data_IF_166912101400
#
_entry.id   IF_166912101400
#
_cell.length_a   1.000
_cell.length_b   1.000
_cell.length_c   1.000
_cell.angle_alpha   90.00
_cell.angle_beta   90.00
_cell.angle_gamma   90.00
#
_symmetry.space_group_name_H-M   'P 1'
#
loop_
_entity.id
_entity.type
_entity.pdbx_description
1 polymer ?
#
# COMPACT_ATOMS: atom_id res chain seq x y z
N UNK A 1 19.45 20.14 57.46
CA UNK A 1 19.94 20.45 56.28
C UNK A 1 18.96 19.93 55.43
N UNK A 2 17.93 19.94 54.50
CA UNK A 2 16.89 19.61 53.59
C UNK A 2 17.65 19.93 52.26
N UNK A 3 18.48 19.23 51.32
CA UNK A 3 18.90 19.53 50.02
C UNK A 3 17.85 18.53 49.23
N UNK A 4 16.42 19.86 48.22
CA UNK A 4 15.78 19.13 47.85
C UNK A 4 16.11 18.69 46.35
N UNK A 5 15.23 17.63 46.20
CA UNK A 5 15.54 16.65 44.51
C UNK A 5 15.30 17.89 43.45
N UNK A 6 16.54 18.29 42.59
CA UNK A 6 16.03 18.69 41.55
C UNK A 6 15.39 17.61 40.54
N UNK A 7 13.89 17.62 40.22
CA UNK A 7 13.08 16.70 39.78
C UNK A 7 12.86 17.37 38.18
N UNK A 8 14.16 17.16 37.53
CA UNK A 8 13.77 17.23 36.15
C UNK A 8 12.80 18.06 35.24
N UNK A 9 12.39 18.84 35.42
CA UNK A 9 11.15 19.86 34.56
C UNK A 9 11.62 20.06 33.00
N UNK A 10 12.15 19.11 32.16
CA UNK A 10 12.80 19.52 31.26
C UNK A 10 12.23 18.53 30.31
N UNK A 11 11.07 17.74 30.01
CA UNK A 11 11.25 16.72 28.95
C UNK A 11 9.64 16.83 28.38
N UNK A 12 8.98 17.41 29.37
CA UNK A 12 7.62 17.49 28.35
C UNK A 12 7.14 18.24 27.63
N UNK A 13 8.14 18.80 27.00
CA UNK A 13 7.71 19.87 25.67
C UNK A 13 8.27 19.26 24.28
N UNK A 14 8.79 17.94 24.52
CA UNK A 14 9.23 17.60 23.19
C UNK A 14 8.63 16.26 22.85
N UNK A 15 7.91 15.27 24.17
CA UNK A 15 6.84 15.05 23.72
C UNK A 15 5.72 14.99 22.89
N UNK A 16 5.12 16.20 22.73
CA UNK A 16 4.30 16.20 22.08
C UNK A 16 4.27 16.57 20.60
N UNK A 17 5.54 17.13 20.45
CA UNK A 17 6.28 16.90 19.08
C UNK A 17 6.40 16.21 18.30
N UNK A 18 6.89 15.13 19.52
CA UNK A 18 7.14 13.76 18.82
C UNK A 18 5.93 13.03 18.03
N UNK A 19 4.79 12.99 19.29
CA UNK A 19 3.80 12.19 19.02
C UNK A 19 2.69 13.12 17.81
N UNK A 20 2.94 14.51 17.50
CA UNK A 20 2.45 15.13 16.37
C UNK A 20 3.48 14.34 15.00
N UNK A 21 4.60 14.44 15.05
CA UNK A 21 5.53 14.04 13.78
C UNK A 21 5.14 12.78 13.30
N UNK A 22 4.82 11.84 14.31
CA UNK A 22 4.54 10.84 14.09
C UNK A 22 3.01 10.64 13.77
N UNK A 23 2.12 11.34 14.47
CA UNK A 23 0.48 11.59 13.79
C UNK A 23 0.60 11.53 12.31
N UNK A 24 1.50 12.45 11.83
CA UNK A 24 1.66 12.90 10.68
C UNK A 24 1.92 11.58 9.85
N UNK A 25 3.39 10.92 10.51
CA UNK A 25 3.88 9.78 9.23
C UNK A 25 2.59 8.83 9.48
N UNK A 26 2.07 8.29 10.06
CA UNK A 26 1.00 7.54 10.36
C UNK A 26 -0.31 7.82 9.50
N UNK A 27 -0.85 9.31 9.34
CA UNK A 27 -1.74 9.81 8.11
C UNK A 27 -1.18 9.76 7.07
N UNK A 28 -0.05 9.79 6.50
CA UNK A 28 0.76 10.16 5.27
C UNK A 28 0.65 8.51 5.01
N UNK A 29 1.05 7.47 5.99
CA UNK A 29 1.20 6.34 5.27
C UNK A 29 -0.70 6.00 5.04
N UNK A 30 -1.02 6.44 5.78
CA UNK A 30 -3.05 6.16 5.86
C UNK A 30 -3.39 6.53 3.99
N UNK A 31 -3.17 7.37 3.79
CA UNK A 31 -3.56 8.05 2.89
C UNK A 31 -2.66 7.38 1.49
N UNK A 32 -1.56 6.94 1.51
CA UNK A 32 -0.68 6.66 0.29
C UNK A 32 -0.86 5.28 0.27
N UNK A 33 -2.34 4.14 0.69
CA UNK A 33 -2.19 3.14 0.69
C UNK A 33 -2.75 3.18 -0.55
N UNK A 34 -2.85 2.20 -1.75
CA UNK A 34 -2.90 1.77 -3.20
C UNK A 34 -4.48 1.65 -3.04
N UNK A 35 -5.00 2.38 -4.06
CA UNK A 35 -6.07 1.56 -4.49
C UNK A 35 -6.36 0.12 -5.50
N UNK A 36 -7.68 0.18 -5.48
CA UNK A 36 -8.11 -1.47 -6.42
C UNK A 36 -7.23 -0.91 -8.04
N UNK A 37 -8.11 0.62 -8.12
CA UNK A 37 -7.92 0.65 -9.65
C UNK A 37 -5.99 0.95 -9.64
N UNK A 38 -5.30 1.55 -8.63
CA UNK A 38 -3.57 1.30 -9.19
C UNK A 38 -2.90 -0.10 -9.19
N UNK A 39 -3.95 -1.00 -8.29
CA UNK A 39 -3.25 -2.03 -8.80
C UNK A 39 -3.46 -2.95 -10.00
N UNK A 40 -4.60 -2.46 -10.54
CA UNK A 40 -5.51 -3.37 -12.02
C UNK A 40 -4.03 -2.24 -13.07
N UNK A 41 -3.83 -1.03 -12.94
CA UNK A 41 -2.89 -0.95 -13.45
C UNK A 41 -1.43 -1.00 -13.19
N UNK A 42 -1.04 -1.41 -12.31
CA UNK A 42 0.31 -1.65 -12.44
C UNK A 42 0.28 -3.37 -12.88
N UNK A 43 -0.72 -4.28 -12.77
CA UNK A 43 -0.68 -5.59 -13.60
C UNK A 43 -0.81 -5.55 -15.35
N UNK A 44 -1.36 -4.38 -15.45
CA UNK A 44 -1.87 -4.53 -16.62
C UNK A 44 -0.37 -4.00 -17.32
N UNK A 45 0.20 -2.81 -16.33
CA UNK A 45 1.43 -2.01 -17.20
C UNK A 45 2.38 -3.29 -17.12
N UNK A 46 2.84 -4.06 -15.81
CA UNK A 46 3.75 -5.74 -15.88
C UNK A 46 3.76 -6.04 -16.79
N UNK A 47 2.56 -6.69 -17.12
CA UNK A 47 1.91 -7.71 -18.03
C UNK A 47 2.71 -7.22 -19.71
N UNK A 48 2.27 -6.08 -19.85
CA UNK A 48 2.38 -5.24 -21.33
C UNK A 48 4.15 -5.13 -21.22
N UNK A 49 5.06 -5.00 -20.06
CA UNK A 49 6.23 -5.34 -19.72
C UNK A 49 6.94 -6.95 -20.35
N UNK A 50 6.27 -7.27 -20.05
CA UNK A 50 6.83 -8.69 -20.29
C UNK A 50 6.21 -9.45 -21.62
N UNK A 51 5.23 -8.51 -22.52
CA UNK A 51 4.97 -9.16 -23.57
C UNK A 51 5.84 -8.31 -24.96
N UNK A 52 6.29 -8.80 -25.53
CA UNK A 52 7.09 -8.92 -26.96
C UNK A 52 6.29 -8.74 -28.18
N UNK A 53 4.64 -8.85 -27.81
CA UNK A 53 3.67 -9.07 -29.36
C UNK A 53 2.77 -7.79 -28.83
N UNK A 54 3.26 -6.57 -29.92
CA UNK A 54 2.38 -5.28 -30.12
C UNK A 54 0.65 -5.72 -30.06
N UNK A 55 0.20 -6.62 -30.59
CA UNK A 55 -1.19 -6.99 -30.67
C UNK A 55 -1.85 -7.35 -28.78
N UNK A 56 -0.84 -8.36 -28.30
CA UNK A 56 -1.32 -8.96 -27.27
C UNK A 56 -1.23 -7.29 -26.16
N UNK A 57 -0.02 -6.68 -26.23
CA UNK A 57 -0.23 -5.20 -25.72
C UNK A 57 -1.22 -4.18 -25.92
N UNK A 58 -1.98 -4.33 -26.91
CA UNK A 58 -3.17 -3.80 -27.16
C UNK A 58 -4.64 -3.65 -26.62
N UNK A 59 -4.43 -5.47 -26.89
CA UNK A 59 -5.55 -6.20 -26.01
C UNK A 59 -5.76 -5.96 -24.34
N UNK A 60 -5.12 -6.26 -23.96
CA UNK A 60 -4.43 -5.97 -22.74
C UNK A 60 -4.41 -4.42 -22.16
N UNK A 61 -4.31 -3.56 -23.13
CA UNK A 61 -4.36 -1.99 -22.58
C UNK A 61 -5.86 -1.68 -22.71
N UNK A 62 -6.26 -2.66 -23.70
CA UNK A 62 -8.24 -2.35 -23.55
C UNK A 62 -8.77 -2.97 -22.71
N UNK A 63 -8.35 -4.54 -22.45
CA UNK A 63 -9.71 -5.06 -21.61
C UNK A 63 -8.75 -5.39 -19.89
N UNK A 64 -7.25 -5.22 -19.61
CA UNK A 64 -6.52 -5.74 -18.79
C UNK A 64 -7.70 -4.88 -17.38
N UNK A 65 -7.88 -3.65 -17.63
CA UNK A 65 -8.09 -3.05 -16.14
C UNK A 65 -9.47 -3.39 -15.87
N UNK A 66 -10.36 -3.78 -16.60
CA UNK A 66 -11.69 -3.65 -15.89
C UNK A 66 -11.50 -5.40 -15.81
N UNK A 67 -11.49 -6.12 -16.32
CA UNK A 67 -10.81 -7.92 -15.88
C UNK A 67 -10.65 -7.81 -14.81
N UNK A 68 -8.91 -7.12 -14.48
CA UNK A 68 -8.13 -7.74 -13.54
C UNK A 68 -9.24 -6.62 -12.48
N UNK A 69 -9.54 -5.50 -12.27
CA UNK A 69 -10.43 -4.96 -11.30
C UNK A 69 -11.77 -5.88 -11.21
N UNK A 70 -12.44 -6.46 -11.63
CA UNK A 70 -13.37 -7.67 -11.48
C UNK A 70 -13.53 -8.80 -10.76
N UNK A 71 -12.17 -9.30 -11.07
CA UNK A 71 -11.33 -10.60 -9.79
C UNK A 71 -11.15 -10.19 -9.05
N UNK A 72 -10.56 -8.87 -8.53
CA UNK A 72 -9.82 -8.65 -7.55
C UNK A 72 -10.58 -8.03 -6.59
N UNK A 73 -10.17 -8.59 -4.82
CA UNK A 73 -10.73 -8.14 -3.92
C UNK A 73 -9.93 -7.15 -3.46
N UNK A 74 -9.76 -5.99 -3.20
CA UNK A 74 -9.01 -5.28 -1.91
C UNK A 74 -9.54 -5.37 -0.56
N UNK A 75 -8.66 -5.70 0.16
CA UNK A 75 -8.70 -5.28 2.02
C UNK A 75 -7.64 -4.80 2.12
N UNK A 76 -8.47 -3.34 2.65
CA UNK A 76 -7.83 -2.43 3.69
C UNK A 76 -7.44 -2.63 4.83
N UNK A 77 -6.06 -2.38 5.16
CA UNK A 77 -5.34 -2.10 6.91
C UNK A 77 -4.68 -1.05 6.97
N UNK A 78 -4.61 -1.04 8.21
CA UNK A 78 -4.34 0.83 8.65
C UNK A 78 -3.43 1.32 8.11
N UNK A 79 -2.31 0.69 7.37
CA UNK A 79 -0.90 1.15 6.33
C UNK A 79 -1.15 0.57 5.63
N UNK A 80 -1.69 -0.39 4.89
CA UNK A 80 -1.54 -1.32 3.60
C UNK A 80 -2.50 -2.11 3.20
N UNK A 81 -2.68 -2.46 2.05
CA UNK A 81 -3.89 -2.54 1.08
C UNK A 81 -3.00 -4.48 0.66
N UNK A 82 -4.25 -5.29 0.53
CA UNK A 82 -3.87 -6.87 0.34
C UNK A 82 -5.41 -6.94 -0.65
N UNK A 83 -4.57 -6.96 -1.74
CA UNK A 83 -5.20 -7.69 -3.61
C UNK A 83 -5.28 -8.89 -3.25
N UNK A 84 -5.81 -9.52 -4.01
CA UNK A 84 -6.54 -10.88 -3.98
C UNK A 84 -7.54 -11.02 -5.13
N UNK A 85 -6.74 -11.85 -6.33
CA UNK A 85 -6.78 -11.53 -7.62
C UNK A 85 -7.39 -13.37 -7.43
N UNK A 86 -8.48 -13.76 -7.97
CA UNK A 86 -9.16 -14.83 -8.14
C UNK A 86 -9.07 -15.29 -9.29
N UNK A 87 -8.63 -16.23 -10.09
CA UNK A 87 -8.70 -16.78 -11.39
C UNK A 87 -9.13 -18.19 -11.40
N UNK A 88 -10.12 -18.39 -10.77
CA UNK A 88 -11.05 -19.26 -10.68
C UNK A 88 -10.70 -20.52 -9.84
N UNK A 89 -8.87 -20.96 -10.85
CA UNK A 89 -8.40 -22.20 -10.24
C UNK A 89 -6.94 -22.01 -9.33
N UNK A 90 -6.60 -20.78 -9.42
CA UNK A 90 -5.74 -20.27 -8.65
C UNK A 90 -5.85 -18.88 -7.98
N UNK A 91 -5.89 -18.57 -6.70
CA UNK A 91 -6.18 -17.22 -5.68
C UNK A 91 -4.63 -16.47 -5.25
N UNK A 92 -4.68 -15.63 -5.99
CA UNK A 92 -3.05 -14.74 -5.55
C UNK A 92 -2.96 -14.08 -5.25
N UNK A 93 -2.53 -13.84 -4.00
CA UNK A 93 -2.68 -12.43 -2.75
C UNK A 93 -1.14 -11.43 -3.23
N UNK A 94 -1.44 -9.93 -3.32
CA UNK A 94 -0.43 -9.17 -3.05
C UNK A 94 -0.41 -8.34 -2.08
N UNK A 95 1.03 -7.41 -1.26
CA UNK A 95 0.31 -6.76 -0.45
C UNK A 95 1.00 -5.29 -1.32
N UNK A 96 0.32 -4.23 -1.30
CA UNK A 96 0.81 -2.65 -1.71
C UNK A 96 0.73 -2.34 -0.07
N UNK A 97 1.75 -1.59 -0.28
CA UNK A 97 2.11 -0.48 0.76
C UNK A 97 2.32 0.78 0.17
N UNK A 98 2.11 2.03 0.43
CA UNK A 98 2.17 3.18 -0.23
C UNK A 98 2.29 3.29 -1.94
N UNK A 99 3.08 3.96 -2.51
CA UNK A 99 3.01 3.53 -4.22
C UNK A 99 3.67 1.86 -4.82
N UNK A 100 4.01 0.95 -3.85
CA UNK A 100 4.78 -0.26 -4.11
C UNK A 100 3.42 -1.98 -3.98
N UNK A 101 3.86 -2.60 -5.14
CA UNK A 101 3.21 -3.74 -4.67
C UNK A 101 4.59 -4.54 -4.40
N UNK A 102 4.21 -5.55 -3.58
CA UNK A 102 5.30 -6.53 -2.85
C UNK A 102 4.75 -7.93 -3.22
N UNK A 103 5.32 -8.94 -3.90
CA UNK A 103 5.13 -10.02 -4.59
C UNK A 103 4.17 -10.78 -3.66
N UNK A 104 3.41 -11.46 -4.61
CA UNK A 104 2.87 -13.16 -3.64
C UNK A 104 3.29 -13.78 -2.84
N UNK A 105 1.54 -13.58 -1.66
CA UNK A 105 1.82 -14.65 -1.05
C UNK A 105 1.42 -16.02 -0.86
N UNK A 106 1.67 -17.01 -1.26
CA UNK A 106 1.05 -18.29 -1.24
C UNK A 106 -0.05 -18.49 -0.66
#
# INVERSE_FOLDING_TARGET
MGNQDGYNYSDKRKGYKFWIIIGVILLLLAVTNPSKDDYAKWVVHSSIEESSNEWVNAGISLLGGPVIQGITTQKNLVFASIFKMDIGIETTSVLGFGKRFFIRLP
#
